data_IF_515256914091
#
_entry.id   IF_515256914091
#
_cell.length_a   1.000
_cell.length_b   1.000
_cell.length_c   1.000
_cell.angle_alpha   90.00
_cell.angle_beta   90.00
_cell.angle_gamma   90.00
#
_symmetry.space_group_name_H-M   'P 1'
#
loop_
_entity.id
_entity.type
_entity.pdbx_description
1 polymer ?
#
# COMPACT_ATOMS: atom_id res chain seq x y z
N UNK A 1 31.01 48.10 29.39
CA UNK A 1 30.59 46.33 29.07
C UNK A 1 29.96 46.29 28.16
N UNK A 2 30.19 45.44 27.31
CA UNK A 2 29.12 44.78 25.86
C UNK A 2 28.99 43.58 26.52
N UNK A 3 27.78 43.37 26.29
CA UNK A 3 27.03 42.02 26.25
C UNK A 3 25.80 42.03 25.27
N UNK A 4 26.14 41.23 24.47
CA UNK A 4 25.79 40.64 23.12
C UNK A 4 25.27 39.37 23.40
N UNK A 5 23.83 39.58 23.35
CA UNK A 5 23.75 37.87 22.98
C UNK A 5 22.20 37.77 22.47
N UNK A 6 22.30 37.74 21.12
CA UNK A 6 20.74 37.78 20.39
C UNK A 6 19.98 36.28 20.61
N UNK A 7 19.26 36.21 20.72
CA UNK A 7 18.66 34.62 21.23
C UNK A 7 17.38 35.05 19.46
N UNK A 8 17.59 34.20 18.76
CA UNK A 8 17.03 33.73 17.30
C UNK A 8 16.17 32.68 17.75
N UNK A 9 14.87 32.99 17.75
CA UNK A 9 13.44 32.28 18.15
C UNK A 9 13.63 30.72 17.15
N UNK A 10 13.86 29.65 17.29
CA UNK A 10 14.22 28.64 16.36
C UNK A 10 12.42 27.96 16.57
N UNK A 11 11.91 29.17 15.26
CA UNK A 11 10.37 28.45 15.02
C UNK A 11 10.42 27.47 14.11
N UNK A 12 10.11 26.39 14.95
CA UNK A 12 9.31 24.86 15.07
C UNK A 12 8.14 25.02 13.90
N UNK A 13 8.53 24.71 12.78
CA UNK A 13 7.58 25.01 11.68
C UNK A 13 6.81 23.47 12.15
N UNK A 14 5.93 23.81 12.82
CA UNK A 14 4.88 21.84 12.82
C UNK A 14 4.21 22.08 11.81
N UNK A 15 4.91 21.29 10.52
CA UNK A 15 3.97 20.72 9.38
C UNK A 15 2.77 20.20 9.76
N UNK A 16 1.81 20.32 9.98
CA UNK A 16 0.67 19.60 10.05
C UNK A 16 0.57 18.38 9.83
N UNK A 17 1.06 17.33 10.27
CA UNK A 17 1.04 15.86 9.91
C UNK A 17 -0.67 15.14 9.22
N UNK A 18 -0.65 15.52 8.24
CA UNK A 18 -2.23 15.26 7.39
C UNK A 18 -2.61 13.72 8.24
N UNK A 19 -1.17 12.44 8.02
CA UNK A 19 -1.82 11.01 8.76
C UNK A 19 -0.93 10.71 9.25
N UNK A 20 -0.92 9.88 9.87
CA UNK A 20 -0.36 9.03 11.54
C UNK A 20 0.76 8.22 11.20
N UNK A 21 0.63 7.77 9.57
CA UNK A 21 1.62 7.03 9.37
C UNK A 21 2.22 6.98 7.94
N UNK A 22 2.28 8.81 7.39
CA UNK A 22 3.18 9.26 6.50
C UNK A 22 4.54 8.52 5.85
N UNK A 23 5.13 8.32 6.98
CA UNK A 23 6.56 7.56 6.72
C UNK A 23 7.08 6.59 7.03
N UNK A 24 6.69 5.51 7.56
CA UNK A 24 6.16 4.29 7.53
C UNK A 24 6.83 3.84 6.40
N UNK A 25 7.79 2.85 6.43
CA UNK A 25 7.87 1.62 4.96
C UNK A 25 6.58 0.93 4.75
N UNK A 26 6.37 0.75 5.53
CA UNK A 26 4.72 -0.51 5.23
C UNK A 26 4.20 0.75 4.81
N UNK A 27 3.45 1.38 5.20
CA UNK A 27 2.77 2.49 4.72
C UNK A 27 2.85 3.15 3.08
N UNK A 28 4.22 4.04 3.15
CA UNK A 28 5.16 3.78 1.55
C UNK A 28 4.47 2.75 0.26
N UNK A 29 4.86 1.68 0.85
CA UNK A 29 4.59 0.33 -0.09
C UNK A 29 2.98 -0.18 -0.07
N UNK A 30 2.14 0.42 0.90
CA UNK A 30 0.58 0.20 0.55
C UNK A 30 0.17 1.62 -0.39
N UNK A 31 0.89 2.47 -0.63
CA UNK A 31 0.29 3.86 -1.37
C UNK A 31 1.14 3.40 -2.33
N UNK A 32 2.21 2.80 -2.68
CA UNK A 32 2.41 2.27 -4.24
C UNK A 32 1.81 0.66 -4.61
N UNK A 33 1.36 0.14 -3.45
CA UNK A 33 0.82 -1.12 -4.36
C UNK A 33 -0.64 -0.52 -4.69
N UNK A 34 -0.99 0.34 -4.47
CA UNK A 34 -2.55 0.68 -4.83
C UNK A 34 -2.63 1.49 -6.14
N UNK A 35 -1.55 2.20 -6.26
CA UNK A 35 -0.69 2.97 -7.79
C UNK A 35 -0.59 1.61 -8.72
N UNK A 36 -0.14 0.96 -8.42
CA UNK A 36 0.08 -0.18 -9.00
C UNK A 36 -0.96 -0.92 -9.65
N UNK A 37 -1.90 -1.00 -8.27
CA UNK A 37 -2.93 -1.90 -8.68
C UNK A 37 -4.05 -0.81 -9.79
N UNK A 38 -4.16 0.55 -10.07
CA UNK A 38 -4.57 1.69 -10.62
C UNK A 38 -3.75 1.54 -12.02
N UNK A 39 -2.64 1.07 -11.86
CA UNK A 39 -2.32 0.90 -13.60
C UNK A 39 -2.54 -0.42 -14.11
N UNK A 40 -2.94 -1.50 -13.14
CA UNK A 40 -3.26 -2.63 -13.70
C UNK A 40 -4.76 -2.62 -14.15
N UNK A 41 -5.55 -1.98 -13.50
CA UNK A 41 -6.99 -2.09 -13.99
C UNK A 41 -6.97 -0.79 -15.47
N UNK A 42 -6.11 -0.20 -15.31
CA UNK A 42 -6.10 0.52 -16.76
C UNK A 42 -5.97 -0.34 -17.77
N UNK A 43 -4.32 -0.82 -17.64
CA UNK A 43 -3.99 -1.62 -18.72
C UNK A 43 -5.48 -2.68 -19.08
N UNK A 44 -5.95 -3.10 -18.38
CA UNK A 44 -6.76 -4.58 -18.27
C UNK A 44 -8.17 -3.70 -19.02
N UNK A 45 -8.45 -2.22 -18.93
CA UNK A 45 -9.76 -1.88 -19.55
C UNK A 45 -9.20 -1.55 -20.72
N UNK A 46 -8.44 -1.27 -21.09
CA UNK A 46 -7.30 -0.48 -22.38
C UNK A 46 -7.16 -1.90 -23.42
N UNK A 47 -7.05 -3.26 -22.99
CA UNK A 47 -6.79 -4.09 -23.03
C UNK A 47 -5.51 -4.10 -24.00
N UNK A 48 -4.60 -3.94 -22.57
CA UNK A 48 -2.80 -3.96 -22.68
C UNK A 48 -2.36 -4.94 -21.94
N UNK A 49 -1.46 -4.92 -21.96
CA UNK A 49 -0.61 -5.50 -21.49
C UNK A 49 -0.53 -5.57 -19.95
N UNK A 50 -0.29 -6.03 -18.92
CA UNK A 50 -0.42 -5.79 -17.92
C UNK A 50 0.75 -5.98 -16.85
N UNK A 51 1.25 -4.69 -16.19
CA UNK A 51 2.74 -4.79 -15.60
C UNK A 51 2.85 -5.83 -14.95
N UNK A 52 4.09 -6.68 -14.39
CA UNK A 52 4.85 -7.50 -13.16
C UNK A 52 4.84 -6.69 -12.06
N UNK A 53 4.36 -6.44 -11.14
CA UNK A 53 4.35 -6.00 -9.33
C UNK A 53 5.18 -7.07 -8.65
N UNK A 54 5.11 -8.57 -8.60
CA UNK A 54 5.24 -9.49 -7.60
C UNK A 54 6.23 -9.14 -6.87
N UNK A 55 7.51 -8.90 -7.53
CA UNK A 55 9.11 -8.64 -7.12
C UNK A 55 8.81 -7.52 -6.14
N UNK A 56 8.35 -6.57 -6.51
CA UNK A 56 7.89 -4.86 -5.76
C UNK A 56 7.37 -5.38 -4.77
N UNK A 57 6.22 -6.16 -4.70
CA UNK A 57 5.15 -6.55 -3.51
C UNK A 57 5.94 -7.51 -2.70
N UNK A 58 6.49 -8.33 -2.36
CA UNK A 58 7.37 -9.52 -1.68
C UNK A 58 7.26 -8.60 -0.60
N UNK A 59 8.06 -7.16 -0.58
CA UNK A 59 8.61 -6.32 0.59
C UNK A 59 7.35 -6.15 1.40
N UNK A 60 6.22 -6.34 1.37
CA UNK A 60 4.27 -6.61 2.01
C UNK A 60 5.00 -7.72 3.10
N UNK A 61 5.83 -8.20 3.51
CA UNK A 61 6.10 -9.63 4.28
C UNK A 61 6.90 -8.86 5.71
N UNK A 62 8.03 -8.09 4.64
CA UNK A 62 9.20 -7.48 5.64
C UNK A 62 9.44 -5.97 6.04
N UNK A 63 8.27 -5.21 5.15
CA UNK A 63 8.43 -3.49 5.28
C UNK A 63 7.57 -3.40 6.79
N UNK A 64 8.41 -2.45 7.82
CA UNK A 64 8.25 -2.31 8.88
C UNK A 64 6.62 -1.31 8.60
N UNK A 65 6.02 -2.00 9.74
CA UNK A 65 4.90 -0.93 10.07
C UNK A 65 5.02 0.29 11.05
N UNK A 66 3.80 0.93 11.06
CA UNK A 66 3.88 2.26 12.25
C UNK A 66 3.75 1.35 13.27
N UNK A 67 3.10 0.08 13.48
CA UNK A 67 2.76 -0.52 14.85
C UNK A 67 3.18 -1.93 14.65
N UNK A 68 4.54 -2.06 15.54
CA UNK A 68 4.55 -3.12 14.90
C UNK A 68 3.31 -4.83 15.56
N UNK A 69 2.67 -4.30 15.95
CA UNK A 69 1.65 -5.50 16.53
C UNK A 69 1.02 -6.02 15.28
N UNK A 70 0.70 -5.16 14.17
CA UNK A 70 0.33 -5.51 12.70
C UNK A 70 1.14 -6.76 11.99
N UNK A 71 2.30 -6.58 12.27
CA UNK A 71 3.01 -7.94 12.15
C UNK A 71 3.00 -9.19 12.60
N UNK A 72 1.45 -9.83 12.65
CA UNK A 72 1.48 -11.45 13.40
C UNK A 72 1.03 -12.32 12.29
N UNK A 73 0.87 -13.35 12.71
CA UNK A 73 0.82 -14.53 11.84
C UNK A 73 0.07 -14.55 10.73
N UNK A 74 -1.32 -13.56 11.29
CA UNK A 74 -2.41 -13.02 10.44
C UNK A 74 -2.31 -12.42 9.39
N UNK A 75 -1.41 -11.81 9.17
CA UNK A 75 -0.56 -10.38 8.83
C UNK A 75 0.41 -10.91 7.26
N UNK A 76 1.11 -12.00 8.11
CA UNK A 76 1.95 -12.78 7.60
C UNK A 76 0.92 -13.77 6.56
N UNK A 77 0.13 -14.29 6.60
CA UNK A 77 -1.04 -14.83 5.68
C UNK A 77 -1.94 -14.33 5.13
N UNK A 78 -2.32 -13.20 5.12
CA UNK A 78 -2.87 -12.51 4.15
C UNK A 78 -2.04 -11.92 3.47
N UNK A 79 -0.92 -11.64 3.59
CA UNK A 79 0.36 -10.90 2.89
C UNK A 79 0.57 -12.14 1.78
N UNK A 80 1.26 -13.69 2.44
CA UNK A 80 0.90 -14.61 1.02
C UNK A 80 -0.26 -15.01 0.31
N UNK A 81 -1.30 -14.89 1.22
CA UNK A 81 -2.70 -15.08 0.24
C UNK A 81 -2.68 -13.57 -1.19
N UNK A 82 -2.13 -12.23 -0.72
CA UNK A 82 -1.79 -11.69 -1.16
C UNK A 82 -1.38 -11.93 -2.80
N UNK A 83 0.42 -11.65 -2.31
CA UNK A 83 1.14 -12.46 -3.15
C UNK A 83 0.99 -13.71 -3.65
N UNK A 84 0.44 -14.94 -4.04
CA UNK A 84 0.04 -15.73 -4.45
C UNK A 84 -1.07 -15.31 -5.26
N UNK A 85 -1.91 -14.47 -5.01
CA UNK A 85 -3.44 -14.48 -6.12
C UNK A 85 -2.65 -12.93 -7.09
N UNK A 86 -1.53 -12.08 -6.85
CA UNK A 86 -0.70 -11.18 -7.95
C UNK A 86 -0.30 -11.99 -8.70
N UNK A 87 0.58 -13.49 -8.50
CA UNK A 87 1.50 -14.19 -9.12
C UNK A 87 0.38 -14.74 -10.42
N UNK A 88 -1.34 -15.76 -9.76
CA UNK A 88 -1.84 -15.60 -10.96
C UNK A 88 -2.33 -14.84 -11.83
N UNK A 89 -2.41 -13.71 -10.72
CA UNK A 89 -3.19 -12.02 -12.17
C UNK A 89 -2.14 -12.01 -13.11
N UNK A 90 -1.17 -12.32 -13.09
CA UNK A 90 0.22 -11.35 -13.75
C UNK A 90 0.22 -12.72 -14.91
N UNK A 91 0.18 -13.86 -14.47
CA UNK A 91 -0.23 -15.58 -15.50
C UNK A 91 -1.31 -15.27 -16.23
N UNK A 92 -2.65 -14.32 -15.64
CA UNK A 92 -3.91 -14.45 -16.27
C UNK A 92 -3.67 -13.96 -18.19
N UNK A 93 -4.86 -14.68 -18.63
CA UNK A 93 -5.59 -13.95 -19.81
C UNK A 93 -6.58 -13.81 -20.28
N UNK A 94 -7.01 -13.31 -21.16
CA UNK A 94 -8.34 -12.80 -21.56
C UNK A 94 -9.37 -12.81 -20.44
N UNK A 95 -10.78 -13.61 -20.49
CA UNK A 95 -11.96 -13.22 -19.39
C UNK A 95 -10.60 -13.22 -17.98
N UNK A 96 -10.50 -14.14 -17.38
CA UNK A 96 -9.45 -14.41 -16.21
C UNK A 96 -8.38 -12.98 -15.81
N UNK A 97 -8.21 -12.16 -16.20
CA UNK A 97 -7.39 -10.83 -15.74
C UNK A 97 -8.51 -10.28 -15.20
N UNK A 98 -9.78 -10.01 -15.69
CA UNK A 98 -10.67 -9.37 -14.89
C UNK A 98 -10.99 -9.63 -13.35
N UNK A 99 -11.06 -11.07 -13.48
CA UNK A 99 -11.45 -11.83 -12.19
C UNK A 99 -10.23 -12.04 -11.18
N UNK A 100 -9.29 -11.94 -12.05
CA UNK A 100 -8.03 -12.24 -10.99
C UNK A 100 -7.59 -10.85 -10.76
N UNK A 101 -8.25 -10.01 -11.11
CA UNK A 101 -8.42 -8.56 -10.47
C UNK A 101 -8.96 -8.19 -9.62
N UNK A 102 -10.18 -8.64 -9.75
CA UNK A 102 -11.10 -8.66 -8.36
C UNK A 102 -10.91 -9.41 -7.35
N UNK A 103 -10.43 -10.61 -7.72
CA UNK A 103 -10.32 -11.69 -6.30
C UNK A 103 -8.66 -10.74 -5.56
N UNK A 104 -7.78 -10.28 -6.69
CA UNK A 104 -6.87 -9.60 -5.51
C UNK A 104 -7.24 -7.87 -4.63
N UNK A 105 -7.69 -7.53 -5.45
CA UNK A 105 -8.89 -5.99 -4.85
C UNK A 105 -9.94 -7.07 -3.43
N UNK A 106 -10.35 -7.71 -3.65
CA UNK A 106 -10.78 -8.26 -2.49
C UNK A 106 -9.67 -8.85 -1.41
N UNK A 107 -8.92 -9.47 -1.47
CA UNK A 107 -7.76 -9.94 -0.89
C UNK A 107 -6.80 -8.58 0.08
N UNK A 108 -7.03 -6.85 -1.05
CA UNK A 108 -6.56 -5.79 -0.08
C UNK A 108 -7.73 -5.52 1.16
N UNK A 109 -8.83 -5.37 0.48
CA UNK A 109 -10.13 -5.39 1.69
C UNK A 109 -10.35 -6.19 2.68
N UNK A 110 -10.24 -6.96 2.36
CA UNK A 110 -10.20 -8.00 3.51
C UNK A 110 -9.27 -7.89 4.63
N UNK A 111 -7.49 -7.74 4.19
CA UNK A 111 -6.57 -7.06 4.42
C UNK A 111 -6.56 -5.73 5.03
N UNK A 112 -7.13 -5.46 5.14
CA UNK A 112 -7.34 -3.80 5.32
C UNK A 112 -8.91 -3.46 6.06
N UNK A 113 -9.95 -4.84 6.21
CA UNK A 113 -10.85 -4.47 7.62
C UNK A 113 -9.88 -4.85 9.07
N UNK A 114 -9.39 -5.97 8.20
CA UNK A 114 -9.26 -6.85 10.11
C UNK A 114 -7.29 -5.86 10.50
N UNK A 115 -6.65 -5.06 10.02
CA UNK A 115 -5.27 -3.91 10.45
C UNK A 115 -5.53 -2.41 10.41
N UNK A 116 -5.71 -2.51 8.81
CA UNK A 116 -5.86 -0.65 8.65
C UNK A 116 -7.02 -0.20 7.89
N UNK A 117 -8.20 0.31 8.17
CA UNK A 117 -9.52 0.35 7.84
C UNK A 117 -9.54 1.95 6.65
N UNK A 118 -8.54 2.77 7.59
CA UNK A 118 -8.68 4.28 6.91
C UNK A 118 -8.93 3.76 5.56
N UNK A 119 -7.98 3.41 4.11
CA UNK A 119 -8.18 3.71 3.11
C UNK A 119 -9.14 2.53 2.18
N UNK A 120 -9.71 1.85 2.84
CA UNK A 120 -11.09 0.61 2.56
C UNK A 120 -11.92 1.86 1.07
N UNK A 121 -12.46 2.72 1.79
CA UNK A 121 -13.42 3.63 0.98
C UNK A 121 -12.92 3.94 -0.72
N UNK A 122 -11.24 4.11 -0.37
CA UNK A 122 -10.36 4.25 -1.61
C UNK A 122 -10.25 2.84 -2.66
N UNK A 123 -9.57 1.82 -1.91
CA UNK A 123 -10.24 0.25 -2.59
C UNK A 123 -11.01 -0.06 -3.33
N UNK A 124 -12.40 0.47 -2.63
CA UNK A 124 -13.67 -0.04 -2.97
C UNK A 124 -13.59 0.79 -4.03
N UNK A 125 -13.05 1.90 -4.89
CA UNK A 125 -13.28 2.68 -6.25
C UNK A 125 -11.85 1.80 -7.26
N UNK A 126 -11.55 1.01 -6.78
CA UNK A 126 -11.10 0.08 -7.71
C UNK A 126 -11.42 -0.94 -8.33
N UNK A 127 -12.88 -1.29 -8.11
CA UNK A 127 -13.94 -2.34 -8.80
C UNK A 127 -15.04 -1.50 -10.02
#
# INVERSE_FOLDING_TARGET
MLFSCRQASEDKNVVAVQYPNESAPLALLMREMYEDMESIKMAIDNKEEIASYLEKHKSLLTAEPTKPEVQNQTYEHMGKAYLEQLELLENAEGEALLDGYKALVSNCLACHQQFCPGPIKRIEKLN
#
